data_IF_223586049203
#
_entry.id   IF_223586049203
#
_cell.length_a   1.000
_cell.length_b   1.000
_cell.length_c   1.000
_cell.angle_alpha   90.00
_cell.angle_beta   90.00
_cell.angle_gamma   90.00
#
_symmetry.space_group_name_H-M   'P 1'
#
loop_
_entity.id
_entity.type
_entity.pdbx_description
1 polymer ?
#
# COMPACT_ATOMS: atom_id res chain seq x y z
N UNK A 1 14.33 -21.37 18.66
CA UNK A 1 14.69 -21.26 17.17
C UNK A 1 16.20 -21.01 17.21
N UNK A 2 16.95 -20.70 18.44
CA UNK A 2 18.24 -21.07 18.61
C UNK A 2 19.03 -19.62 18.56
N UNK A 3 18.52 -18.15 18.23
CA UNK A 3 18.79 -16.93 18.11
C UNK A 3 20.02 -16.89 18.70
N UNK A 4 20.88 -16.09 18.20
CA UNK A 4 22.61 -15.68 18.88
C UNK A 4 22.49 -14.41 19.38
N UNK A 5 21.79 -13.73 18.51
CA UNK A 5 22.24 -12.13 19.26
C UNK A 5 20.86 -11.72 19.11
N UNK A 6 20.33 -10.29 19.70
CA UNK A 6 19.24 -10.11 19.91
C UNK A 6 19.70 -7.84 19.94
N UNK A 7 19.38 -7.21 18.53
CA UNK A 7 19.89 -6.13 17.86
C UNK A 7 18.77 -5.15 17.99
N UNK A 8 18.31 -4.49 18.83
CA UNK A 8 17.44 -3.57 18.81
C UNK A 8 17.60 -2.52 18.14
N UNK A 9 16.43 -2.72 16.97
CA UNK A 9 16.19 -1.05 15.79
C UNK A 9 15.46 -0.01 16.80
N UNK A 10 14.78 -0.45 17.94
CA UNK A 10 13.75 0.57 18.51
C UNK A 10 13.53 -0.68 20.00
N UNK A 11 14.06 0.43 21.16
CA UNK A 11 13.89 0.07 22.23
C UNK A 11 12.68 -0.89 22.19
N UNK A 12 12.22 -1.72 23.07
CA UNK A 12 10.81 -2.46 22.80
C UNK A 12 9.56 -2.43 21.92
N UNK A 13 10.32 -1.86 20.73
CA UNK A 13 9.10 -1.90 19.74
C UNK A 13 9.54 -3.07 18.48
N UNK A 14 11.05 -2.77 18.21
CA UNK A 14 11.55 -3.90 17.12
C UNK A 14 12.74 -4.44 16.91
N UNK A 15 12.75 -5.59 16.82
CA UNK A 15 14.79 -6.15 17.16
C UNK A 15 14.70 -7.11 16.06
N UNK A 16 16.19 -7.17 15.22
CA UNK A 16 16.47 -8.43 14.60
C UNK A 16 17.39 -9.87 16.12
N UNK A 17 16.77 -10.52 15.30
CA UNK A 17 17.42 -11.88 16.16
C UNK A 17 18.24 -12.36 14.96
N UNK A 18 19.49 -12.77 14.86
CA UNK A 18 20.25 -13.91 14.03
C UNK A 18 20.44 -15.07 13.96
N UNK A 19 19.70 -15.49 13.63
CA UNK A 19 19.10 -16.99 12.96
C UNK A 19 20.32 -18.09 12.61
N UNK A 20 20.68 -19.25 12.85
CA UNK A 20 21.31 -20.55 12.38
C UNK A 20 21.31 -20.11 10.80
N UNK A 21 22.19 -20.48 10.35
CA UNK A 21 22.27 -20.42 8.02
C UNK A 21 21.15 -21.75 8.06
N UNK A 22 20.91 -22.58 8.86
CA UNK A 22 20.15 -24.25 8.42
C UNK A 22 18.68 -23.70 8.36
N UNK A 23 18.38 -22.26 9.02
CA UNK A 23 17.00 -22.15 9.64
C UNK A 23 16.50 -21.53 8.53
N UNK A 24 14.89 -22.48 8.00
CA UNK A 24 14.17 -22.17 6.78
C UNK A 24 13.03 -21.22 7.00
N UNK A 25 12.95 -20.63 6.64
CA UNK A 25 12.31 -18.77 6.73
C UNK A 25 10.40 -19.67 7.25
N UNK A 26 10.01 -20.20 6.47
CA UNK A 26 8.94 -20.86 6.65
C UNK A 26 8.24 -21.52 7.76
N UNK A 27 8.98 -22.39 7.90
CA UNK A 27 9.47 -23.14 9.10
C UNK A 27 9.40 -22.24 10.53
N UNK A 28 10.26 -21.22 10.55
CA UNK A 28 10.84 -20.39 11.53
C UNK A 28 9.55 -19.77 11.69
N UNK A 29 9.07 -19.23 10.67
CA UNK A 29 8.14 -18.21 11.02
C UNK A 29 6.81 -18.71 11.76
N UNK A 30 6.39 -19.86 11.25
CA UNK A 30 5.30 -20.49 11.64
C UNK A 30 5.82 -20.99 13.55
N UNK A 31 6.99 -21.66 13.68
CA UNK A 31 7.20 -21.98 15.07
C UNK A 31 7.40 -20.41 15.99
N UNK A 32 7.55 -19.52 15.15
CA UNK A 32 8.15 -18.15 16.26
C UNK A 32 6.37 -17.21 16.69
N UNK A 33 5.48 -17.92 15.37
CA UNK A 33 4.08 -17.35 15.55
C UNK A 33 3.28 -18.30 16.35
N UNK A 34 3.61 -19.55 16.49
CA UNK A 34 3.00 -20.15 17.33
C UNK A 34 3.62 -19.92 18.68
N UNK A 35 4.83 -19.77 18.88
CA UNK A 35 5.64 -19.55 20.58
C UNK A 35 4.57 -18.60 21.04
N UNK A 36 4.41 -17.45 19.84
CA UNK A 36 4.08 -15.72 20.42
C UNK A 36 2.62 -16.14 21.06
N UNK A 37 2.12 -16.70 19.91
CA UNK A 37 0.24 -16.83 20.55
C UNK A 37 -0.33 -15.66 19.63
N UNK A 38 -1.12 -15.71 21.04
CA UNK A 38 -1.65 -14.30 20.91
C UNK A 38 -1.02 -12.31 21.40
N UNK A 39 -0.26 -12.77 21.31
CA UNK A 39 0.97 -11.32 21.36
C UNK A 39 0.96 -10.84 19.84
N UNK A 40 0.49 -9.31 20.14
CA UNK A 40 0.18 -8.73 18.74
C UNK A 40 2.03 -8.03 18.71
N UNK A 41 2.57 -9.42 17.63
CA UNK A 41 3.69 -9.13 17.54
C UNK A 41 3.89 -9.63 15.84
N UNK A 42 4.09 -8.77 15.17
CA UNK A 42 4.44 -8.83 13.92
C UNK A 42 6.17 -9.41 13.36
N UNK A 43 5.79 -11.24 13.13
CA UNK A 43 7.23 -11.87 12.94
C UNK A 43 7.38 -12.24 11.47
N UNK A 44 8.57 -11.39 10.59
CA UNK A 44 9.32 -11.78 9.33
C UNK A 44 10.80 -11.99 9.51
N UNK A 45 10.81 -13.50 8.69
CA UNK A 45 12.31 -14.13 8.46
C UNK A 45 12.80 -13.77 7.19
N UNK A 46 13.58 -13.14 6.79
CA UNK A 46 14.39 -13.06 6.06
C UNK A 46 16.03 -13.07 5.73
N UNK A 47 16.26 -12.32 4.87
CA UNK A 47 18.23 -12.32 4.27
C UNK A 47 18.25 -11.09 4.62
N UNK A 48 19.18 -10.49 5.57
CA UNK A 48 19.53 -9.70 5.95
C UNK A 48 20.31 -8.68 4.74
N UNK A 49 21.63 -9.82 3.97
CA UNK A 49 21.70 -8.85 3.02
C UNK A 49 20.63 -7.97 1.69
N UNK A 50 19.62 -8.57 1.47
CA UNK A 50 18.75 -7.80 0.67
C UNK A 50 17.81 -7.17 1.04
N UNK A 51 17.45 -7.22 2.31
CA UNK A 51 16.57 -6.39 2.80
C UNK A 51 16.70 -4.71 2.57
N UNK A 52 17.66 -3.99 2.26
CA UNK A 52 17.77 -2.69 1.66
C UNK A 52 16.94 -2.86 0.42
N UNK A 53 15.94 -1.85 0.21
CA UNK A 53 15.31 -1.55 -1.30
C UNK A 53 15.37 -0.18 -1.58
N UNK A 54 15.48 -0.05 -2.66
CA UNK A 54 15.70 0.87 -3.84
C UNK A 54 14.43 1.53 -4.48
N UNK A 55 13.37 0.86 -4.10
CA UNK A 55 11.77 1.48 -4.41
C UNK A 55 10.97 0.63 -3.68
N UNK A 56 10.24 1.86 -3.39
CA UNK A 56 8.86 2.08 -2.52
C UNK A 56 7.60 1.94 -3.76
N UNK A 57 6.68 0.65 -3.91
CA UNK A 57 5.60 1.02 -4.31
C UNK A 57 4.46 0.87 -3.53
N UNK A 58 3.72 2.06 -3.13
CA UNK A 58 2.13 1.96 -2.42
C UNK A 58 0.88 1.89 -3.33
N UNK A 59 0.28 1.33 -2.49
CA UNK A 59 -1.28 1.76 -2.73
C UNK A 59 -1.81 2.92 -1.84
N UNK A 60 -2.62 3.43 -2.17
CA UNK A 60 -3.45 4.81 -1.16
C UNK A 60 -4.14 4.11 -0.39
N UNK A 61 -5.89 3.58 -0.70
CA UNK A 61 -6.74 3.56 -0.14
C UNK A 61 -6.11 2.74 1.07
N UNK A 62 -7.14 2.90 2.24
CA UNK A 62 -6.54 1.78 3.39
C UNK A 62 -5.35 0.88 3.32
N UNK A 63 -4.18 2.21 2.46
CA UNK A 63 -2.89 1.74 3.06
C UNK A 63 -2.12 2.91 3.35
N UNK A 64 -1.92 3.96 2.29
CA UNK A 64 -1.01 4.96 3.13
C UNK A 64 -2.50 6.08 3.62
N UNK A 65 -3.33 6.34 3.41
CA UNK A 65 -4.91 6.60 3.91
C UNK A 65 -6.29 5.64 4.28
N UNK A 66 -6.60 5.70 5.41
CA UNK A 66 -7.26 4.92 6.31
C UNK A 66 -8.82 4.94 5.49
N UNK A 67 -8.86 5.60 4.71
CA UNK A 67 -9.80 5.74 4.11
C UNK A 67 -10.23 5.24 2.27
N UNK A 68 -11.30 4.72 1.89
CA UNK A 68 -11.69 4.63 0.77
C UNK A 68 -12.10 5.80 -0.68
N UNK A 69 -11.48 6.94 -0.86
CA UNK A 69 -11.59 7.84 -1.68
C UNK A 69 -12.87 7.94 -2.48
N UNK A 70 -13.60 6.98 -3.18
CA UNK A 70 -14.51 6.86 -3.90
C UNK A 70 -16.11 7.10 -2.68
N UNK A 71 -15.85 6.38 -1.77
CA UNK A 71 -16.79 6.18 -1.05
C UNK A 71 -16.86 7.50 0.65
N UNK A 72 -16.15 8.58 0.56
CA UNK A 72 -15.99 9.49 0.54
C UNK A 72 -16.69 10.49 -0.37
N UNK A 73 -16.42 10.27 -1.56
CA UNK A 73 -16.92 10.70 -2.61
C UNK A 73 -18.65 10.65 -2.54
N UNK A 74 -18.55 9.17 -2.44
CA UNK A 74 -20.30 9.00 -2.64
C UNK A 74 -21.03 9.39 -1.40
N UNK A 75 -20.19 9.56 -0.38
CA UNK A 75 -21.22 10.19 0.83
C UNK A 75 -21.35 11.82 1.18
N UNK A 76 -20.81 12.61 -0.02
CA UNK A 76 -20.57 14.26 0.28
C UNK A 76 -22.58 14.29 -0.92
N UNK A 77 -22.81 13.06 -1.40
CA UNK A 77 -23.82 13.17 -2.55
C UNK A 77 -25.17 12.15 -2.05
N UNK A 78 -24.02 11.50 -0.97
CA UNK A 78 -25.64 10.91 -0.18
C UNK A 78 -25.93 9.21 -1.18
N UNK A 79 -25.35 8.85 -2.30
CA UNK A 79 -25.07 7.45 -2.82
C UNK A 79 -24.11 6.52 -2.28
N UNK A 80 -23.48 6.18 -1.27
CA UNK A 80 -22.46 5.72 -0.69
C UNK A 80 -23.15 4.08 -0.48
N UNK A 81 -24.29 4.02 -0.04
CA UNK A 81 -25.41 2.77 0.16
C UNK A 81 -25.19 1.93 -1.55
N UNK A 82 -25.05 3.44 -2.97
CA UNK A 82 -24.98 2.24 -4.00
C UNK A 82 -23.72 2.33 -4.17
N UNK A 83 -22.99 3.04 -4.36
CA UNK A 83 -21.26 2.31 -4.06
C UNK A 83 -21.23 1.10 -3.80
N UNK A 84 -21.46 1.16 -2.11
CA UNK A 84 -20.72 -0.50 -1.69
C UNK A 84 -21.32 -1.33 -2.08
N UNK A 85 -22.74 -1.50 -2.57
CA UNK A 85 -23.36 -2.82 -3.60
C UNK A 85 -22.69 -2.61 -4.94
N UNK A 86 -22.06 -1.83 -5.37
CA UNK A 86 -21.55 -2.01 -6.40
C UNK A 86 -20.08 -2.85 -6.62
N UNK A 87 -19.72 -2.46 -5.21
CA UNK A 87 -18.49 -2.77 -4.74
C UNK A 87 -18.21 -4.09 -4.36
N UNK A 88 -19.94 -4.51 -3.63
CA UNK A 88 -19.58 -6.22 -2.96
C UNK A 88 -19.80 -7.03 -4.13
N UNK A 89 -20.70 -6.40 -5.20
CA UNK A 89 -20.83 -7.34 -6.64
C UNK A 89 -19.54 -7.81 -7.47
N UNK A 90 -18.76 -6.65 -7.45
CA UNK A 90 -17.16 -6.69 -7.91
C UNK A 90 -16.85 -8.01 -7.10
N UNK A 91 -16.25 -7.57 -5.90
CA UNK A 91 -15.30 -8.37 -4.72
C UNK A 91 -16.27 -10.04 -4.64
N UNK A 92 -17.39 -9.99 -5.30
CA UNK A 92 -18.08 -11.65 -5.48
C UNK A 92 -17.65 -11.94 -7.06
N UNK A 93 -16.96 -11.68 -7.75
CA UNK A 93 -16.97 -11.83 -9.20
C UNK A 93 -18.09 -11.31 -10.15
N UNK A 94 -19.21 -11.40 -9.62
CA UNK A 94 -20.54 -10.78 -10.22
C UNK A 94 -20.16 -9.58 -11.31
N UNK A 95 -19.59 -8.82 -11.34
CA UNK A 95 -19.04 -7.95 -12.47
C UNK A 95 -17.38 -7.84 -12.26
N UNK A 96 -16.45 -7.46 -13.25
CA UNK A 96 -15.40 -7.02 -13.51
C UNK A 96 -15.05 -5.80 -13.18
N UNK A 97 -13.40 -5.35 -12.64
CA UNK A 97 -13.52 -4.47 -11.95
C UNK A 97 -13.62 -2.84 -12.93
N UNK A 98 -13.22 -2.94 -14.39
CA UNK A 98 -13.39 -1.79 -15.31
C UNK A 98 -15.01 -1.56 -15.05
N UNK A 99 -15.91 -2.69 -15.26
CA UNK A 99 -17.72 -2.08 -15.27
C UNK A 99 -17.88 -1.59 -14.07
N UNK A 100 -17.71 -2.28 -13.10
CA UNK A 100 -17.94 -1.79 -11.61
C UNK A 100 -16.80 -0.39 -11.36
N UNK A 101 -15.79 0.29 -11.94
CA UNK A 101 -15.48 1.13 -11.53
C UNK A 101 -16.17 2.48 -12.31
N UNK A 102 -16.58 2.42 -13.78
CA UNK A 102 -17.59 2.89 -14.44
C UNK A 102 -19.06 2.90 -14.01
N UNK A 103 -19.53 2.00 -13.37
CA UNK A 103 -20.78 2.21 -12.64
C UNK A 103 -20.63 3.59 -11.49
N UNK A 104 -20.17 2.78 -10.38
CA UNK A 104 -19.52 3.80 -9.60
C UNK A 104 -18.94 5.10 -9.46
N UNK A 105 -18.44 5.10 -10.92
CA UNK A 105 -17.95 6.91 -11.50
C UNK A 105 -18.84 7.34 -11.94
N UNK A 106 -20.23 6.96 -12.75
CA UNK A 106 -21.31 7.46 -13.48
C UNK A 106 -22.42 8.11 -12.22
N UNK A 107 -22.14 7.70 -10.65
CA UNK A 107 -23.25 7.86 -9.70
C UNK A 107 -22.71 9.52 -9.52
N UNK A 108 -21.19 10.06 -9.20
CA UNK A 108 -20.93 11.03 -9.45
C UNK A 108 -21.08 12.47 -10.58
N UNK A 109 -21.87 12.16 -11.44
CA UNK A 109 -21.95 12.73 -12.48
C UNK A 109 -22.54 14.49 -11.80
N UNK A 110 -21.69 15.32 -12.02
CA UNK A 110 -22.35 16.86 -11.99
C UNK A 110 -22.08 17.38 -10.41
N UNK A 111 -21.40 15.96 -9.48
CA UNK A 111 -20.55 16.38 -8.21
C UNK A 111 -19.43 17.69 -8.72
N UNK A 112 -19.59 18.48 -7.45
CA UNK A 112 -18.35 19.86 -7.64
C UNK A 112 -17.02 19.54 -7.51
N UNK A 113 -16.01 19.66 -8.33
CA UNK A 113 -14.45 18.52 -8.02
C UNK A 113 -14.12 19.43 -7.09
N UNK A 114 -14.05 20.69 -6.71
CA UNK A 114 -13.68 20.92 -5.20
C UNK A 114 -13.99 20.62 -3.98
N UNK A 115 -14.85 19.31 -3.87
CA UNK A 115 -15.33 18.69 -3.04
C UNK A 115 -13.95 18.18 -2.47
N UNK A 116 -13.45 17.53 -4.01
CA UNK A 116 -11.72 16.43 -2.96
C UNK A 116 -10.96 17.33 -2.20
N UNK A 117 -10.90 18.59 -2.12
CA UNK A 117 -9.86 19.75 -1.66
C UNK A 117 -10.56 19.44 -0.21
N UNK A 118 -11.98 19.44 0.07
CA UNK A 118 -12.48 19.41 1.33
C UNK A 118 -12.56 17.78 2.14
N UNK A 119 -12.33 17.05 0.95
CA UNK A 119 -12.33 15.48 1.63
C UNK A 119 -10.82 15.46 2.56
N UNK A 120 -9.88 15.66 1.03
CA UNK A 120 -8.91 15.70 1.59
C UNK A 120 -8.63 16.44 2.96
N UNK A 121 -8.77 17.75 3.35
CA UNK A 121 -8.47 18.77 4.26
C UNK A 121 -9.53 18.03 5.53
N UNK A 122 -10.65 17.88 5.58
CA UNK A 122 -11.21 17.17 6.84
C UNK A 122 -11.70 15.86 7.00
N UNK A 123 -11.40 14.72 6.09
CA UNK A 123 -12.09 13.57 6.17
C UNK A 123 -10.69 12.29 5.62
N UNK A 124 -9.73 12.92 5.17
CA UNK A 124 -8.43 11.74 4.65
C UNK A 124 -7.72 11.70 6.24
N UNK A 125 -7.29 10.30 6.17
CA UNK A 125 -6.14 10.54 7.96
C UNK A 125 -4.94 9.98 6.96
N UNK A 126 -3.61 10.49 6.59
CA UNK A 126 -2.66 10.09 6.29
C UNK A 126 -2.73 8.81 7.47
N UNK A 127 -1.62 7.16 7.03
CA UNK A 127 -1.61 6.23 7.59
C UNK A 127 -0.38 6.43 8.56
N UNK A 128 -0.69 5.58 9.84
CA UNK A 128 0.81 5.88 10.64
C UNK A 128 1.66 5.40 9.71
N UNK A 129 2.97 6.56 10.24
CA UNK A 129 4.10 5.55 9.95
C UNK A 129 4.60 6.07 8.58
N UNK A 130 3.40 6.60 7.71
CA UNK A 130 3.52 6.53 6.00
C UNK A 130 4.35 7.75 5.52
N UNK A 131 4.37 8.49 6.59
CA UNK A 131 5.23 9.87 5.85
C UNK A 131 7.06 9.14 6.19
N UNK A 132 6.83 8.82 7.81
CA UNK A 132 8.25 8.58 8.14
C UNK A 132 9.28 7.06 7.04
N UNK A 133 8.05 6.52 6.58
CA UNK A 133 8.41 5.19 5.44
C UNK A 133 8.92 6.06 4.11
N UNK A 134 7.94 6.90 3.80
CA UNK A 134 8.31 7.97 2.28
C UNK A 134 9.62 8.45 2.13
N UNK A 135 9.64 9.17 3.26
CA UNK A 135 10.77 10.62 3.48
C UNK A 135 11.93 9.12 4.12
N UNK A 136 12.06 8.53 4.89
CA UNK A 136 13.32 8.04 4.91
C UNK A 136 13.87 7.21 4.07
N UNK A 137 13.60 6.26 2.95
CA UNK A 137 13.26 5.62 2.13
C UNK A 137 14.24 6.68 0.91
N UNK A 138 13.32 7.81 0.79
CA UNK A 138 13.90 9.06 -0.37
C UNK A 138 15.33 9.40 -0.20
N UNK A 139 15.60 9.82 1.33
CA UNK A 139 16.63 10.49 1.69
C UNK A 139 17.63 9.27 1.71
N UNK A 140 17.41 7.91 1.83
CA UNK A 140 18.34 6.99 1.20
C UNK A 140 18.59 6.63 -0.39
N UNK A 141 17.91 7.58 -1.18
CA UNK A 141 18.11 7.32 -2.46
C UNK A 141 17.13 6.15 -3.03
N UNK A 142 16.48 5.93 -2.58
CA UNK A 142 15.30 5.29 -3.26
C UNK A 142 13.92 5.90 -3.74
N UNK A 143 13.55 5.11 -5.07
CA UNK A 143 12.44 5.95 -5.58
C UNK A 143 11.08 5.62 -5.38
N UNK A 144 10.38 6.03 -4.44
CA UNK A 144 9.06 6.15 -3.82
C UNK A 144 7.63 6.90 -5.50
N UNK A 145 6.93 5.79 -5.52
CA UNK A 145 5.67 5.69 -5.96
C UNK A 145 4.13 5.33 -5.57
N UNK A 146 3.59 6.34 -5.71
CA UNK A 146 2.15 6.00 -5.20
C UNK A 146 0.79 5.38 -6.16
N UNK A 147 0.97 4.27 -6.23
CA UNK A 147 0.41 3.51 -7.35
C UNK A 147 -1.41 2.74 -6.96
N UNK A 148 -2.37 3.70 -7.27
CA UNK A 148 -3.94 3.33 -6.84
C UNK A 148 -4.67 3.16 -7.70
N UNK A 149 -5.56 2.05 -7.68
CA UNK A 149 -6.68 2.00 -8.53
C UNK A 149 -7.77 2.86 -8.31
N UNK A 150 -7.78 4.04 -7.40
CA UNK A 150 -8.65 5.18 -6.99
C UNK A 150 -8.26 6.72 -8.34
N UNK A 151 -8.27 7.62 -8.02
CA UNK A 151 -8.36 8.44 -8.84
C UNK A 151 -7.01 9.64 -8.26
N UNK A 152 -6.24 10.26 -9.62
CA UNK A 152 -5.31 11.17 -9.40
C UNK A 152 -5.31 12.19 -8.74
N UNK A 153 -7.00 12.62 -8.74
CA UNK A 153 -7.23 13.90 -8.37
C UNK A 153 -6.78 13.65 -6.43
N UNK A 154 -7.03 12.59 -5.97
CA UNK A 154 -6.46 12.37 -4.70
C UNK A 154 -5.16 11.72 -4.80
N UNK A 155 -4.39 10.83 -5.40
CA UNK A 155 -3.24 10.66 -5.32
C UNK A 155 -1.90 11.38 -5.55
N UNK A 156 -2.20 12.65 -6.53
CA UNK A 156 -1.71 13.89 -6.64
C UNK A 156 -1.47 14.57 -5.42
N UNK A 157 -2.60 14.49 -4.53
CA UNK A 157 -2.75 15.29 -3.17
C UNK A 157 -1.32 14.94 -1.70
N UNK A 158 -2.05 13.20 -2.06
CA UNK A 158 -1.86 12.43 -0.58
C UNK A 158 -0.15 12.30 -1.42
N UNK A 159 0.43 12.04 -2.13
CA UNK A 159 1.72 11.95 -3.05
C UNK A 159 2.39 13.56 -2.70
N UNK A 160 2.01 14.73 -2.21
CA UNK A 160 2.79 15.58 -2.37
C UNK A 160 2.58 15.73 -0.49
N UNK A 161 1.78 15.14 0.09
CA UNK A 161 1.75 14.77 1.76
C UNK A 161 2.57 14.13 2.28
N UNK A 162 2.72 13.31 1.72
CA UNK A 162 3.97 12.05 1.91
C UNK A 162 5.15 12.53 1.53
N UNK A 163 5.44 13.30 0.41
CA UNK A 163 6.62 13.36 -0.43
C UNK A 163 6.87 12.63 -1.39
N UNK A 164 5.67 11.14 -1.87
CA UNK A 164 6.14 10.65 -2.83
C UNK A 164 6.67 11.06 -4.60
N UNK A 165 7.66 10.54 -4.99
CA UNK A 165 8.05 10.95 -6.45
C UNK A 165 7.54 11.12 -7.48
N UNK A 166 6.40 10.12 -7.78
CA UNK A 166 5.65 9.81 -8.71
C UNK A 166 4.16 9.04 -7.82
N UNK A 167 2.84 9.25 -8.57
CA UNK A 167 2.02 8.82 -8.54
C UNK A 167 0.94 8.50 -9.78
N UNK A 168 0.36 7.27 -9.43
CA UNK A 168 -0.50 7.17 -10.98
C UNK A 168 -1.69 6.69 -10.16
N UNK A 169 -2.57 6.90 -10.95
CA UNK A 169 -4.17 6.61 -10.57
C UNK A 169 -5.10 6.71 -12.11
N UNK A 170 -6.18 6.60 -11.98
CA UNK A 170 -7.41 6.00 -12.80
C UNK A 170 -7.71 7.95 -12.69
N UNK A 171 -7.82 8.98 -13.91
CA UNK A 171 -8.59 10.20 -14.10
C UNK A 171 -10.33 10.55 -14.03
N UNK A 172 -10.93 10.97 -13.32
CA UNK A 172 -11.92 11.58 -13.31
C UNK A 172 -11.91 12.63 -14.18
N UNK A 173 -12.84 12.81 -15.34
CA UNK A 173 -13.23 13.55 -16.35
C UNK A 173 -14.09 14.65 -15.58
N UNK A 174 -13.51 15.70 -15.74
CA UNK A 174 -14.83 17.07 -15.22
C UNK A 174 -14.99 17.80 -16.11
N UNK A 175 -15.99 18.64 -16.46
CA UNK A 175 -16.13 19.99 -17.12
C UNK A 175 -16.66 21.29 -16.21
N UNK A 176 -15.80 22.12 -16.78
CA UNK A 176 -16.42 23.55 -15.87
C UNK A 176 -16.22 23.39 -14.59
N UNK A 177 -15.35 22.08 -14.10
CA UNK A 177 -14.76 21.89 -12.32
C UNK A 177 -16.28 20.81 -12.03
N UNK A 178 -16.97 20.08 -12.75
CA UNK A 178 -18.41 19.14 -12.21
C UNK A 178 -17.55 18.22 -12.92
N UNK A 179 -17.47 17.10 -12.59
CA UNK A 179 -17.57 15.48 -12.61
C UNK A 179 -18.94 15.02 -13.64
N UNK A 180 -18.14 14.53 -14.93
CA UNK A 180 -19.04 14.35 -15.58
C UNK A 180 -20.01 13.09 -15.82
N UNK A 181 -19.12 12.10 -14.80
CA UNK A 181 -19.74 10.42 -14.27
C UNK A 181 -18.49 9.73 -15.29
N UNK A 182 -17.31 9.94 -15.46
CA UNK A 182 -16.98 9.31 -16.86
C UNK A 182 -15.62 9.27 -16.37
N UNK A 183 -14.85 8.29 -16.76
CA UNK A 183 -13.47 7.82 -16.01
C UNK A 183 -12.95 7.94 -17.07
N UNK A 184 -11.18 8.20 -17.49
CA UNK A 184 -10.29 8.77 -18.63
C UNK A 184 -9.47 7.52 -18.55
N UNK A 185 -9.22 7.08 -20.17
CA UNK A 185 -9.01 6.12 -20.74
C UNK A 185 -7.48 6.17 -20.79
N UNK A 186 -6.08 5.22 -20.30
CA UNK A 186 -6.44 3.65 -19.92
C UNK A 186 -6.95 3.84 -18.59
N UNK A 187 -7.91 3.05 -18.65
CA UNK A 187 -7.58 2.52 -16.70
C UNK A 187 -7.06 1.88 -16.32
N UNK A 188 -6.47 2.17 -15.13
CA UNK A 188 -5.45 1.32 -14.41
C UNK A 188 -6.31 0.30 -13.76
N UNK A 189 -6.25 -1.01 -14.14
CA UNK A 189 -7.08 -2.16 -13.16
C UNK A 189 -6.07 -2.68 -12.03
N UNK A 190 -6.34 -3.99 -12.17
CA UNK A 190 -5.01 -5.04 -11.41
C UNK A 190 -3.69 -4.75 -12.08
N UNK A 191 -3.42 -5.26 -13.10
CA UNK A 191 -1.98 -5.46 -13.44
C UNK A 191 -1.60 -4.52 -13.84
N UNK A 192 -2.15 -3.21 -14.05
CA UNK A 192 -1.44 -1.74 -13.57
C UNK A 192 -0.55 -1.71 -12.47
N UNK A 193 -0.93 -1.72 -11.21
CA UNK A 193 0.02 -1.77 -10.53
C UNK A 193 1.33 -2.61 -10.59
N UNK A 194 1.91 -3.81 -11.34
CA UNK A 194 2.54 -4.86 -11.59
C UNK A 194 3.58 -4.08 -12.53
N UNK A 195 2.53 -3.74 -13.39
CA UNK A 195 3.52 -3.16 -15.04
C UNK A 195 3.93 -1.86 -15.00
N UNK A 196 3.43 -0.71 -13.57
CA UNK A 196 3.75 0.30 -12.95
C UNK A 196 5.45 0.20 -12.02
N UNK A 197 5.60 -1.43 -11.37
CA UNK A 197 6.71 -1.20 -10.90
C UNK A 197 7.60 -2.00 -11.82
N UNK A 198 7.47 -3.32 -12.64
CA UNK A 198 8.12 -2.82 -13.98
C UNK A 198 8.73 -1.83 -14.56
N UNK A 199 7.81 -1.39 -15.09
CA UNK A 199 8.39 -0.08 -16.07
C UNK A 199 9.53 1.09 -14.67
N UNK A 200 8.85 1.10 -13.76
CA UNK A 200 9.84 1.89 -12.41
C UNK A 200 10.95 1.35 -12.78
N UNK A 201 11.45 -0.03 -12.54
CA UNK A 201 12.51 -0.94 -12.31
C UNK A 201 13.29 -0.66 -13.70
N UNK A 202 12.39 -1.10 -15.00
CA UNK A 202 13.42 -0.96 -15.97
C UNK A 202 13.91 0.60 -16.35
N UNK A 203 12.92 1.43 -15.95
CA UNK A 203 14.26 3.16 -15.86
C UNK A 203 15.07 3.17 -15.05
N UNK A 204 14.95 2.46 -14.29
CA UNK A 204 16.34 2.73 -13.43
C UNK A 204 17.61 1.92 -13.19
N UNK A 205 17.30 0.83 -14.21
CA UNK A 205 18.44 -0.10 -14.45
C UNK A 205 18.16 -0.81 -12.61
N UNK A 206 16.88 -1.13 -12.78
CA UNK A 206 16.95 -2.22 -11.34
C UNK A 206 15.93 -3.30 -11.98
N UNK A 207 15.79 -4.34 -10.74
CA UNK A 207 14.70 -5.19 -11.01
C UNK A 207 13.97 -5.34 -9.76
N UNK A 208 13.07 -5.95 -9.76
CA UNK A 208 11.98 -5.97 -8.97
C UNK A 208 12.12 -6.74 -7.47
N UNK A 209 13.48 -7.09 -7.57
CA UNK A 209 13.90 -7.76 -6.46
C UNK A 209 14.34 -6.42 -5.47
N UNK A 210 14.96 -5.52 -6.06
CA UNK A 210 15.15 -4.00 -5.71
C UNK A 210 14.19 -3.34 -5.03
N UNK A 211 12.69 -4.15 -5.51
CA UNK A 211 11.58 -2.98 -4.31
C UNK A 211 11.11 -3.55 -3.03
N UNK A 212 10.34 -2.72 -2.77
CA UNK A 212 9.55 -3.02 -1.38
C UNK A 212 8.00 -2.87 -1.77
N UNK A 213 7.03 -3.18 -2.14
CA UNK A 213 5.43 -3.09 -2.20
C UNK A 213 4.74 -3.53 -1.19
N UNK A 214 3.85 -2.54 -1.05
CA UNK A 214 2.63 -2.48 0.32
C UNK A 214 1.16 -2.01 -0.17
N UNK A 215 0.77 -3.15 0.22
CA UNK A 215 -1.12 -3.19 0.09
C UNK A 215 -1.96 -3.93 1.27
N UNK A 216 -3.22 -3.65 1.13
CA UNK A 216 -4.15 -4.40 1.81
C UNK A 216 -4.96 -5.31 0.96
N UNK A 217 -5.53 -4.92 -0.64
CA UNK A 217 -6.58 -5.67 -1.42
C UNK A 217 -5.99 -6.63 -2.33
N UNK A 218 -7.20 -7.19 -2.69
CA UNK A 218 -6.40 -7.99 -3.90
C UNK A 218 -6.43 -7.88 -5.02
N UNK A 219 -5.89 -6.21 -5.12
CA UNK A 219 -5.58 -5.44 -6.85
C UNK A 219 -4.03 -5.61 -6.14
N UNK A 220 -3.83 -5.84 -5.04
CA UNK A 220 -2.45 -5.53 -4.68
C UNK A 220 -1.41 -6.81 -4.86
N UNK A 221 -1.94 -7.64 -4.95
CA UNK A 221 -1.14 -9.05 -5.06
C UNK A 221 -0.71 -9.58 -6.13
N UNK A 222 -0.71 -9.06 -7.58
CA UNK A 222 0.23 -9.32 -8.49
C UNK A 222 1.41 -8.44 -8.13
N UNK A 223 1.26 -7.16 -7.27
CA UNK A 223 3.00 -6.17 -7.47
C UNK A 223 3.32 -6.74 -6.01
N UNK A 224 2.57 -7.08 -5.18
CA UNK A 224 3.04 -7.97 -3.71
C UNK A 224 3.93 -9.58 -4.05
N UNK A 225 3.35 -10.03 -5.16
CA UNK A 225 4.05 -11.20 -5.35
C UNK A 225 5.71 -11.25 -6.17
N UNK A 226 5.46 -10.20 -7.05
CA UNK A 226 6.29 -9.45 -8.11
C UNK A 226 7.42 -8.89 -6.87
N UNK A 227 7.05 -8.21 -6.36
CA UNK A 227 8.47 -7.37 -5.23
C UNK A 227 9.00 -8.25 -5.02
N UNK A 228 10.63 -7.90 -4.77
CA UNK A 228 11.57 -8.38 -3.45
C UNK A 228 11.22 -8.52 -2.42
N UNK A 229 10.64 -7.34 -1.89
CA UNK A 229 9.63 -7.60 -0.39
C UNK A 229 8.23 -7.24 -0.65
N UNK A 230 7.32 -8.41 -0.79
CA UNK A 230 5.67 -7.55 -0.71
C UNK A 230 4.96 -7.72 0.30
N UNK A 231 4.34 -6.88 0.72
CA UNK A 231 4.13 -6.42 2.34
C UNK A 231 2.29 -6.72 2.50
N UNK A 232 1.84 -7.47 2.82
CA UNK A 232 -0.08 -7.18 3.41
C UNK A 232 0.07 -6.61 4.66
N UNK A 233 -0.65 -5.66 4.57
CA UNK A 233 -0.35 -4.48 5.77
C UNK A 233 -2.21 -4.36 6.01
N UNK A 234 -2.33 -5.15 7.30
CA UNK A 234 -4.00 -4.94 7.60
C UNK A 234 -4.79 -5.61 6.67
N UNK A 235 -4.16 -6.35 6.03
CA UNK A 235 -4.46 -7.02 4.56
C UNK A 235 -5.85 -8.13 4.77
N UNK A 236 -6.75 -8.02 4.46
CA UNK A 236 -7.90 -9.02 4.04
C UNK A 236 -7.01 -10.21 3.99
N UNK A 237 -8.31 -11.57 4.93
CA UNK A 237 -7.78 -12.77 5.04
C UNK A 237 -7.01 -13.75 3.98
N UNK A 238 -7.78 -13.54 2.62
CA UNK A 238 -7.34 -13.95 1.61
C UNK A 238 -6.03 -13.39 0.60
N UNK A 239 -5.95 -12.12 1.23
CA UNK A 239 -4.69 -11.37 0.68
C UNK A 239 -3.50 -11.61 1.66
N UNK A 240 -3.54 -11.63 2.78
CA UNK A 240 -2.65 -12.15 3.76
C UNK A 240 -2.27 -13.32 3.71
N UNK A 241 -2.93 -14.48 3.62
CA UNK A 241 -2.62 -15.66 2.95
C UNK A 241 -1.46 -16.16 2.25
N UNK A 242 -1.81 -15.08 1.05
CA UNK A 242 -0.98 -15.12 0.00
C UNK A 242 0.22 -14.42 -0.30
N UNK A 243 0.42 -13.39 1.14
CA UNK A 243 1.43 -12.49 1.24
C UNK A 243 2.69 -12.80 1.34
N UNK A 244 4.11 -13.07 1.82
CA UNK A 244 4.84 -13.82 2.39
C UNK A 244 5.46 -12.37 3.86
N UNK A 245 5.17 -11.78 3.56
CA UNK A 245 4.97 -10.80 4.58
C UNK A 245 3.83 -9.87 5.47
N UNK A 246 3.95 -10.35 6.40
CA UNK A 246 2.56 -9.69 6.90
C UNK A 246 2.75 -8.69 7.92
N UNK A 247 1.93 -7.78 7.73
CA UNK A 247 2.04 -6.36 9.44
C UNK A 247 0.64 -6.25 9.56
N UNK A 248 0.26 -7.42 10.55
CA UNK A 248 -1.12 -7.36 11.32
C UNK A 248 -1.24 -6.68 12.44
N UNK A 249 -0.08 -5.61 12.89
CA UNK A 249 -0.44 -5.10 14.46
C UNK A 249 0.42 -3.69 14.24
N UNK A 250 1.96 -3.98 13.97
CA UNK A 250 2.18 -2.49 13.43
C UNK A 250 1.99 -2.01 12.35
N UNK A 251 2.26 -0.62 12.32
CA UNK A 251 2.20 1.01 11.51
C UNK A 251 3.26 0.52 10.27
N UNK A 252 3.19 1.67 9.07
CA UNK A 252 4.35 1.54 7.81
C UNK A 252 5.44 1.69 8.39
N UNK A 253 5.77 2.18 9.98
CA UNK A 253 7.28 1.81 9.90
C UNK A 253 7.75 0.58 10.18
N UNK A 254 6.73 -0.52 10.21
CA UNK A 254 7.66 -1.64 9.81
C UNK A 254 8.46 -1.93 8.88
N UNK A 255 7.79 -1.27 7.70
CA UNK A 255 8.48 -1.28 6.75
C UNK A 255 9.82 -0.90 6.23
N UNK A 256 10.33 0.16 7.35
CA UNK A 256 11.57 0.87 8.20
C UNK A 256 12.17 -0.24 8.35
N UNK A 257 11.90 -0.83 10.09
CA UNK A 257 12.49 -2.10 10.40
C UNK A 257 13.08 -3.50 9.88
N UNK A 258 11.79 -3.66 8.95
CA UNK A 258 12.27 -4.82 7.87
C UNK A 258 13.04 -4.73 6.94
N UNK A 259 13.66 -3.27 6.83
CA UNK A 259 15.03 -2.82 6.06
C UNK A 259 16.52 -2.61 6.85
N UNK A 260 15.93 -2.83 7.54
CA UNK A 260 17.21 -2.39 9.36
C UNK A 260 17.26 -1.26 9.25
N UNK A 261 16.47 -0.34 9.16
CA UNK A 261 16.42 1.19 9.88
C UNK A 261 16.36 0.92 11.15
N UNK A 262 17.21 1.77 12.05
CA UNK A 262 16.75 2.37 13.23
C UNK A 262 15.65 3.20 13.70
N UNK A 263 15.33 3.61 14.49
CA UNK A 263 14.61 4.57 15.03
C UNK A 263 14.62 6.14 14.72
N UNK A 264 16.28 6.15 15.30
CA UNK A 264 16.78 7.45 14.90
C UNK A 264 17.42 7.98 13.37
N UNK A 265 16.85 6.69 12.77
CA UNK A 265 16.78 7.39 11.25
C UNK A 265 15.86 7.89 10.58
N UNK A 266 14.97 7.24 11.18
CA UNK A 266 13.38 8.05 10.77
C UNK A 266 13.29 9.36 10.88
N UNK A 267 12.63 9.60 9.30
CA UNK A 267 12.45 11.48 8.81
C UNK A 267 10.67 11.14 8.99
N UNK A 268 10.32 12.36 9.42
CA UNK A 268 9.16 13.01 9.92
C UNK A 268 8.93 14.04 9.01
#
# INVERSE_FOLDING_TARGET
VGASAVVWLAEGIACDLALPPAAQADETTAELRAALGAEPVDVIVQQAETRRKKILLADMDSTMIDQECIDELADEIGVKDRVAAITARSMNGEIAFEPALRERVALLKGLDAAVVDRIVANRLTLASGGRALVQTMRANGAWTALVSGGFEVFTTRIAEMLGFQENRANRLLDLGGRFTGLVGEPILGRAAKAEALLEICARLGLTPADAIAVGDGANDLDMIRLAGTGVALHAKPTVAAQAKVRIDHADLTALLYLQGYRKEDFLQ
#
